data_IF_221500418012
#
_entry.id   IF_221500418012
#
_cell.length_a   1.000
_cell.length_b   1.000
_cell.length_c   1.000
_cell.angle_alpha   90.00
_cell.angle_beta   90.00
_cell.angle_gamma   90.00
#
_symmetry.space_group_name_H-M   'P 1'
#
loop_
_entity.id
_entity.type
_entity.pdbx_description
1 polymer ?
#
# COMPACT_ATOMS: atom_id res chain seq x y z
N UNK A 1 1.91 -1.89 -7.38
CA UNK A 1 2.30 -2.68 -6.33
C UNK A 1 3.53 -3.48 -6.14
N UNK A 2 4.00 -3.77 -5.47
CA UNK A 2 5.33 -4.14 -4.94
C UNK A 2 4.96 -4.88 -3.58
N UNK A 3 5.15 -6.38 -3.44
CA UNK A 3 5.30 -6.90 -2.62
C UNK A 3 6.18 -6.67 -1.78
N UNK A 4 7.35 -7.02 -1.86
CA UNK A 4 8.64 -6.48 -1.01
C UNK A 4 8.16 -5.22 -0.34
N UNK A 5 7.99 -4.40 -1.34
CA UNK A 5 7.73 -3.09 -0.17
C UNK A 5 6.54 -2.94 1.08
N UNK A 6 5.31 -3.84 0.52
CA UNK A 6 4.01 -4.03 1.45
C UNK A 6 4.55 -4.63 2.39
N UNK A 7 5.39 -5.76 2.44
CA UNK A 7 5.53 -6.33 3.24
C UNK A 7 6.82 -5.73 4.60
N UNK A 8 7.11 -5.01 3.90
CA UNK A 8 8.42 -3.88 4.91
C UNK A 8 7.68 -2.97 5.83
N UNK A 9 6.61 -2.31 4.67
CA UNK A 9 5.74 -1.59 5.44
C UNK A 9 4.51 -1.81 6.47
N UNK A 10 4.39 -2.80 6.09
CA UNK A 10 3.31 -3.61 7.21
C UNK A 10 3.85 -4.33 8.92
N UNK A 11 5.04 -4.69 8.14
CA UNK A 11 5.94 -4.70 8.86
C UNK A 11 6.84 -3.96 10.12
N UNK A 12 7.42 -3.58 9.69
CA UNK A 12 8.17 -1.77 9.90
C UNK A 12 6.75 -0.46 10.82
N UNK A 13 6.07 -0.72 10.36
CA UNK A 13 4.98 0.62 10.68
C UNK A 13 3.57 0.30 11.19
N UNK A 14 3.04 1.26 11.70
CA UNK A 14 2.14 0.81 12.21
C UNK A 14 0.89 1.57 11.23
N UNK A 15 -0.24 0.99 11.34
CA UNK A 15 -1.52 1.32 10.39
C UNK A 15 -2.04 3.56 10.41
N UNK A 16 -1.46 3.54 11.79
CA UNK A 16 -1.97 4.78 12.04
C UNK A 16 -0.70 5.89 11.16
N UNK A 17 0.54 4.96 10.86
CA UNK A 17 1.42 5.85 10.46
C UNK A 17 1.40 6.17 9.03
N UNK A 18 0.41 4.72 8.41
CA UNK A 18 0.50 4.85 7.00
C UNK A 18 -0.60 5.78 6.92
N UNK A 19 -1.62 5.56 7.50
CA UNK A 19 -2.85 6.71 6.83
C UNK A 19 -2.59 7.98 7.00
N UNK A 20 -1.49 8.65 8.24
CA UNK A 20 -1.25 10.06 7.87
C UNK A 20 -0.36 10.11 6.96
N UNK A 21 0.75 9.48 6.32
CA UNK A 21 1.46 9.23 5.13
C UNK A 21 0.38 9.37 3.58
N UNK A 22 -0.84 8.71 3.86
CA UNK A 22 -1.36 8.64 2.56
C UNK A 22 -2.03 9.79 2.65
N UNK A 23 -2.23 10.74 3.44
CA UNK A 23 -3.14 12.20 3.93
C UNK A 23 -2.08 13.01 3.37
N UNK A 24 -0.92 13.05 3.88
CA UNK A 24 0.68 13.87 3.11
C UNK A 24 0.64 13.26 1.62
N UNK A 25 0.43 12.39 0.67
CA UNK A 25 0.66 12.05 -0.62
C UNK A 25 -0.44 12.73 -1.31
N UNK A 26 -1.38 12.54 -0.97
CA UNK A 26 -3.09 12.76 -1.96
C UNK A 26 -2.96 14.06 -1.80
N UNK A 27 -2.79 15.21 -0.76
CA UNK A 27 -2.03 16.07 -0.84
C UNK A 27 -1.23 16.70 -1.62
N UNK A 28 0.06 16.17 -1.64
CA UNK A 28 0.93 16.36 -2.94
C UNK A 28 0.87 15.79 -4.11
N UNK A 29 -0.25 15.00 -4.59
CA UNK A 29 -0.85 14.51 -5.77
C UNK A 29 -2.09 16.15 -6.24
N UNK A 30 -3.02 16.47 -5.42
CA UNK A 30 -3.46 17.38 -5.69
C UNK A 30 -2.84 18.80 -6.13
N UNK A 31 -1.36 18.86 -6.11
CA UNK A 31 -0.92 20.67 -6.30
C UNK A 31 -0.36 20.02 -7.85
N UNK A 32 -0.76 21.24 -8.66
CA UNK A 32 -0.76 21.48 -10.12
C UNK A 32 0.43 22.16 -9.95
N UNK A 33 1.70 22.28 -9.30
CA UNK A 33 2.77 22.28 -9.63
C UNK A 33 4.02 20.40 -9.53
N UNK A 34 3.38 19.66 -9.29
CA UNK A 34 3.85 18.26 -9.33
C UNK A 34 4.28 17.66 -10.64
N UNK A 35 5.07 17.39 -10.86
CA UNK A 35 5.59 17.01 -12.50
C UNK A 35 4.79 15.52 -12.10
N UNK A 36 5.10 14.98 -13.73
CA UNK A 36 4.28 13.99 -13.81
C UNK A 36 5.22 12.25 -13.07
N UNK A 37 6.34 12.53 -13.66
CA UNK A 37 7.10 11.82 -12.54
C UNK A 37 6.97 11.36 -11.15
N UNK A 38 7.06 12.61 -10.52
CA UNK A 38 6.48 12.90 -9.28
C UNK A 38 5.09 12.13 -8.60
N UNK A 39 3.91 12.70 -9.76
CA UNK A 39 2.57 12.03 -9.42
C UNK A 39 3.13 10.06 -9.70
N UNK A 40 3.87 9.95 -10.49
CA UNK A 40 3.68 8.28 -10.62
C UNK A 40 4.44 7.40 -9.52
N UNK A 41 5.62 8.39 -8.88
CA UNK A 41 6.57 7.93 -8.09
C UNK A 41 5.39 8.22 -6.63
N UNK A 42 4.59 9.34 -6.53
CA UNK A 42 3.60 9.45 -5.33
C UNK A 42 2.53 8.05 -5.51
N UNK A 43 2.11 8.19 -6.73
CA UNK A 43 0.92 6.82 -6.85
C UNK A 43 0.98 5.48 -6.33
N UNK A 44 2.67 4.65 -7.24
CA UNK A 44 3.47 4.19 -6.65
C UNK A 44 3.54 3.53 -4.95
N UNK A 45 3.58 4.79 -4.21
CA UNK A 45 4.33 5.07 -3.02
C UNK A 45 2.34 4.42 -2.32
N UNK A 46 1.18 5.67 -2.65
CA UNK A 46 0.09 5.13 -2.12
C UNK A 46 -0.25 3.97 -2.38
N UNK A 47 -0.34 2.90 -3.71
CA UNK A 47 -0.54 1.60 -3.70
C UNK A 47 -0.09 1.15 -3.11
N UNK A 48 1.48 1.11 -2.60
CA UNK A 48 2.11 0.36 -1.24
C UNK A 48 1.34 0.57 0.02
N UNK A 49 1.21 1.24 0.57
CA UNK A 49 0.73 1.79 1.32
C UNK A 49 -0.69 1.05 1.37
N UNK A 50 -1.52 1.05 0.67
CA UNK A 50 -2.53 1.00 0.94
C UNK A 50 -2.62 -0.76 0.75
N UNK A 51 -1.90 -1.21 0.09
CA UNK A 51 -1.78 -2.95 0.46
C UNK A 51 -1.22 -3.30 2.09
N UNK A 52 -0.70 -2.21 2.27
CA UNK A 52 -0.24 -2.97 3.32
C UNK A 52 -1.49 -2.46 4.81
N UNK A 53 -1.63 -1.79 4.56
CA UNK A 53 -3.29 -1.43 5.21
C UNK A 53 -4.06 -2.46 5.11
N UNK A 54 -4.17 -2.71 3.87
CA UNK A 54 -5.08 -4.40 3.67
C UNK A 54 -4.61 -5.61 4.31
N UNK A 55 -3.34 -5.86 4.30
CA UNK A 55 -2.70 -7.16 5.19
C UNK A 55 -3.00 -6.27 6.87
N UNK A 56 -2.95 -5.56 7.04
CA UNK A 56 -3.07 -4.77 8.59
C UNK A 56 -4.33 -5.28 9.34
N UNK A 57 -5.61 -4.81 8.23
CA UNK A 57 -6.71 -5.42 7.82
C UNK A 57 -7.27 -7.04 8.45
N UNK A 58 -6.83 -7.37 7.61
CA UNK A 58 -6.56 -8.83 7.41
C UNK A 58 -6.01 -9.86 8.82
N UNK A 59 -4.89 -9.41 9.13
CA UNK A 59 -3.98 -9.82 10.50
C UNK A 59 -5.30 -9.51 11.56
N UNK A 60 -5.89 -8.05 11.45
CA UNK A 60 -6.64 -7.86 12.89
C UNK A 60 -7.89 -8.75 12.50
N UNK A 61 -8.64 -8.82 11.28
CA UNK A 61 -9.72 -10.02 10.94
C UNK A 61 -9.81 -11.60 11.71
N UNK A 62 -8.11 -11.75 12.07
CA UNK A 62 -7.99 -13.02 12.35
C UNK A 62 -7.18 -14.38 11.48
N UNK A 63 -6.64 -13.05 10.12
CA UNK A 63 -6.28 -14.14 9.58
C UNK A 63 -4.47 -14.10 9.72
N UNK A 64 -3.60 -14.87 9.47
CA UNK A 64 -2.05 -15.44 9.95
C UNK A 64 -1.41 -14.57 9.02
N UNK A 65 -0.32 -13.44 9.45
CA UNK A 65 0.54 -12.74 8.39
C UNK A 65 0.80 -13.09 7.52
N UNK A 66 1.15 -14.48 7.46
CA UNK A 66 1.30 -15.59 5.96
C UNK A 66 0.42 -15.76 4.97
N UNK A 67 -0.54 -15.90 5.52
CA UNK A 67 -1.89 -15.97 4.85
C UNK A 67 -2.59 -14.81 4.23
N UNK A 68 -2.22 -13.60 4.81
CA UNK A 68 -2.83 -12.42 4.70
C UNK A 68 -2.01 -11.51 3.31
N UNK A 69 -0.48 -11.77 3.91
CA UNK A 69 0.68 -11.66 2.62
C UNK A 69 0.66 -12.76 1.42
N UNK A 70 -0.17 -13.86 1.47
CA UNK A 70 -0.05 -14.58 0.43
C UNK A 70 -1.15 -14.28 -0.30
N UNK A 71 -2.37 -14.05 0.44
CA UNK A 71 -4.05 -13.56 -0.17
C UNK A 71 -3.59 -12.29 -0.73
N UNK A 72 -3.35 -11.52 -0.58
CA UNK A 72 -2.81 -10.15 -0.75
C UNK A 72 -1.86 -10.12 -2.27
N UNK A 73 -0.81 -10.96 -2.28
CA UNK A 73 -0.01 -11.36 -3.64
C UNK A 73 -1.18 -12.17 -4.19
N UNK A 74 -2.11 -12.59 -4.53
CA UNK A 74 -3.19 -13.84 -4.94
C UNK A 74 -3.52 -12.47 -5.53
N UNK A 75 -4.25 -11.20 -4.99
CA UNK A 75 -5.24 -10.53 -5.35
C UNK A 75 -4.51 -9.41 -6.74
N UNK A 76 -2.94 -9.66 -6.27
CA UNK A 76 -2.47 -8.63 -6.89
C UNK A 76 -2.43 -9.14 -8.19
N UNK A 77 -1.43 -10.29 -8.13
CA UNK A 77 -1.61 -11.18 -9.45
C UNK A 77 -2.70 -11.66 -10.24
N UNK A 78 -3.75 -12.21 -9.40
CA UNK A 78 -5.07 -11.95 -10.43
C UNK A 78 -5.59 -11.06 -10.96
N UNK A 79 -5.13 -9.67 -10.84
CA UNK A 79 -5.72 -8.45 -11.04
C UNK A 79 -5.24 -7.96 -12.67
N UNK A 80 -3.91 -9.00 -12.85
CA UNK A 80 -3.21 -8.76 -14.10
C UNK A 80 -3.73 -9.75 -15.06
N UNK A 81 -4.22 -10.45 -15.03
CA UNK A 81 -4.36 -11.53 -15.93
C UNK A 81 -5.67 -11.43 -16.30
N UNK A 82 -6.94 -10.38 -16.11
CA UNK A 82 -8.19 -10.05 -16.88
C UNK A 82 -8.23 -8.56 -17.03
#
# INVERSE_FOLDING_TARGET
MKLPVIRQFYQNQTPENLEKTLEVLESFCEFRGTSEEDLNVAGELITNICGALEVHASVQNGMSEKDALNSFAQKVLGSIDK
#
